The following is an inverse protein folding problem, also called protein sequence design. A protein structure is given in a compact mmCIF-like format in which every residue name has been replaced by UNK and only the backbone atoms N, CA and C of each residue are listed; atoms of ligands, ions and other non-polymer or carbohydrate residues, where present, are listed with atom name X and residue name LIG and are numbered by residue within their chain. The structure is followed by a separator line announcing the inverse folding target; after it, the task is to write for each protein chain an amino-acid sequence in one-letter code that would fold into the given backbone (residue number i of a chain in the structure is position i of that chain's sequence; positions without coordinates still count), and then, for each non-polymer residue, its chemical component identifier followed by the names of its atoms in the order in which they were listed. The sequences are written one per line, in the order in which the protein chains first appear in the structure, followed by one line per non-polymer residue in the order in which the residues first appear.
data_IF_070623982663
#
_entry.id   IF_070623982663
#
_cell.length_a   1.000
_cell.length_b   1.000
_cell.length_c   1.000
_cell.angle_alpha   90.00
_cell.angle_beta   90.00
_cell.angle_gamma   90.00
#
_symmetry.space_group_name_H-M   'P 1'
#
loop_
_entity.id
_entity.type
_entity.pdbx_description
1 polymer ?
#
# COMPACT_ATOMS: atom_id res chain seq x y z
N UNK A 1 8.36 10.90 -17.92
CA UNK A 1 8.61 9.71 -18.79
C UNK A 1 7.41 9.08 -18.04
N UNK A 2 6.84 8.38 -18.70
CA UNK A 2 5.72 7.31 -18.01
C UNK A 2 6.17 6.80 -17.11
N UNK A 3 5.41 6.24 -16.30
CA UNK A 3 5.49 5.53 -15.03
C UNK A 3 6.46 3.91 -15.49
N UNK A 4 5.59 3.32 -16.63
CA UNK A 4 5.81 1.92 -17.51
C UNK A 4 7.38 1.87 -17.90
N UNK A 5 7.72 2.98 -18.59
CA UNK A 5 9.33 2.77 -19.15
C UNK A 5 10.29 3.07 -18.00
N UNK A 6 9.76 2.68 -16.92
CA UNK A 6 11.13 3.37 -15.31
C UNK A 6 11.45 1.83 -14.75
N UNK A 7 12.55 1.26 -14.66
CA UNK A 7 13.09 -0.17 -14.02
C UNK A 7 11.98 -0.30 -13.20
N UNK A 8 11.27 -1.36 -12.38
CA UNK A 8 10.93 -1.42 -11.57
C UNK A 8 10.90 -1.37 -9.93
N UNK A 9 12.78 -0.89 -9.84
CA UNK A 9 12.85 -0.59 -8.57
C UNK A 9 12.34 0.79 -8.14
N UNK A 10 12.54 1.71 -9.76
CA UNK A 10 12.65 2.91 -9.81
C UNK A 10 10.96 3.23 -9.49
N UNK A 11 10.01 2.50 -10.01
CA UNK A 11 8.50 2.49 -9.70
C UNK A 11 8.36 2.14 -8.47
N UNK A 12 8.97 1.13 -7.81
CA UNK A 12 8.71 0.78 -6.00
C UNK A 12 8.74 1.55 -5.09
N UNK A 13 9.90 2.50 -5.58
CA UNK A 13 10.33 4.02 -5.03
C UNK A 13 9.33 5.16 -5.06
N UNK A 14 9.18 4.97 -6.23
CA UNK A 14 8.54 6.01 -6.71
C UNK A 14 7.01 6.42 -5.91
N UNK A 15 5.70 4.78 -6.52
CA UNK A 15 4.83 4.72 -5.11
C UNK A 15 4.86 4.86 -3.50
N UNK A 16 6.40 4.19 -2.95
CA UNK A 16 6.49 4.62 -1.30
C UNK A 16 6.75 5.76 -1.40
N UNK A 17 7.15 6.68 -1.95
CA UNK A 17 7.46 7.91 -1.74
C UNK A 17 5.92 8.69 -2.36
N UNK A 18 5.07 8.72 -3.21
CA UNK A 18 3.78 9.03 -3.11
C UNK A 18 2.81 8.50 -1.96
N UNK A 19 3.19 7.23 -1.32
CA UNK A 19 2.76 6.86 -0.10
C UNK A 19 2.68 7.48 1.10
N UNK A 20 4.02 8.06 1.01
CA UNK A 20 4.62 9.13 2.27
C UNK A 20 4.36 10.73 1.92
N UNK A 21 3.94 10.91 0.90
CA UNK A 21 3.73 12.05 0.89
C UNK A 21 1.91 12.59 0.71
N UNK A 22 1.52 11.58 0.90
CA UNK A 22 -0.29 11.05 1.09
C UNK A 22 -0.47 11.76 2.53
N UNK A 23 0.59 11.30 3.40
CA UNK A 23 0.70 11.57 5.19
C UNK A 23 0.97 13.22 5.51
N UNK A 24 1.10 13.82 4.55
CA UNK A 24 1.74 15.18 4.79
C UNK A 24 -0.03 16.15 4.60
N UNK A 25 -0.08 17.36 5.30
CA UNK A 25 -1.24 18.14 5.14
C UNK A 25 -0.92 18.57 3.58
N UNK A 26 -2.37 18.46 3.20
CA UNK A 26 -3.19 18.41 1.78
C UNK A 26 -1.83 19.42 0.78
N UNK A 27 -1.99 20.99 1.57
CA UNK A 27 -1.32 21.86 0.36
C UNK A 27 0.29 21.27 0.21
N UNK A 28 1.09 20.86 1.51
CA UNK A 28 2.48 20.32 0.98
C UNK A 28 2.59 19.06 0.22
N UNK A 29 1.45 18.37 0.43
CA UNK A 29 1.90 16.81 -0.09
C UNK A 29 1.04 17.12 -1.45
N UNK A 30 0.62 18.11 -2.29
CA UNK A 30 -0.16 18.43 -3.58
C UNK A 30 1.45 19.25 -3.80
N UNK A 31 1.86 20.10 -3.20
CA UNK A 31 3.67 21.00 -3.74
C UNK A 31 4.86 19.35 -3.84
N UNK A 32 5.10 19.01 -2.99
CA UNK A 32 5.59 17.62 -3.51
C UNK A 32 5.25 16.44 -4.41
N UNK A 33 3.65 16.18 -4.71
CA UNK A 33 3.53 15.93 -6.03
C UNK A 33 4.04 16.26 -7.31
N UNK A 34 3.68 17.58 -7.14
CA UNK A 34 4.47 18.77 -8.13
C UNK A 34 5.67 18.65 -8.91
N UNK A 35 6.48 18.90 -7.32
CA UNK A 35 7.92 17.91 -7.95
C UNK A 35 7.99 16.76 -8.13
N UNK A 36 7.26 15.68 -8.30
CA UNK A 36 7.42 14.70 -8.49
C UNK A 36 6.95 14.59 -10.24
N UNK A 37 5.94 15.76 -10.87
CA UNK A 37 5.45 15.87 -12.30
C UNK A 37 4.46 15.35 -12.18
N UNK A 38 3.33 15.81 -11.01
CA UNK A 38 1.84 15.48 -10.92
C UNK A 38 1.11 16.65 -10.48
N UNK A 39 0.04 17.04 -11.70
CA UNK A 39 -1.32 17.51 -10.65
C UNK A 39 -1.94 16.78 -10.05
N UNK A 40 -1.76 16.91 -8.54
CA UNK A 40 -2.33 16.14 -7.41
C UNK A 40 -3.89 16.94 -7.08
N UNK A 41 -4.75 15.85 -7.05
CA UNK A 41 -6.42 15.87 -6.45
C UNK A 41 -6.07 15.53 -4.96
N UNK A 42 -7.02 16.24 -3.87
CA UNK A 42 -6.87 15.61 -2.88
C UNK A 42 -8.79 15.26 -2.62
N UNK A 43 -8.99 14.16 -2.02
CA UNK A 43 -10.18 13.40 -1.95
C UNK A 43 -10.42 13.47 -0.15
N UNK A 44 -11.27 13.44 0.41
CA UNK A 44 -11.51 13.40 2.01
C UNK A 44 -13.17 13.45 1.99
N UNK A 45 -13.54 12.29 2.52
CA UNK A 45 -14.76 12.39 2.51
C UNK A 45 -14.68 11.23 4.00
N UNK A 46 -15.66 11.38 4.92
CA UNK A 46 -16.02 11.14 6.16
C UNK A 46 -14.51 10.34 7.08
N UNK A 47 -13.15 11.06 6.42
CA UNK A 47 -11.98 10.41 7.08
C UNK A 47 -11.24 9.82 6.12
N UNK A 48 -12.12 9.20 5.38
CA UNK A 48 -11.38 8.66 4.20
C UNK A 48 -10.56 8.95 3.09
N UNK A 49 -9.29 9.00 2.61
CA UNK A 49 -8.84 10.10 2.20
C UNK A 49 -7.97 9.59 1.03
N UNK A 50 -7.40 10.09 0.22
CA UNK A 50 -7.16 9.91 -1.12
C UNK A 50 -6.26 10.99 -1.82
N UNK A 51 -5.36 10.53 -2.47
CA UNK A 51 -4.95 11.44 -3.67
C UNK A 51 -4.89 11.22 -4.88
N UNK A 52 -5.52 11.73 -5.78
CA UNK A 52 -5.37 11.22 -7.01
C UNK A 52 -4.74 12.20 -8.27
N UNK A 53 -3.65 11.59 -8.92
CA UNK A 53 -2.18 12.12 -9.03
C UNK A 53 -2.26 12.03 -10.62
N UNK A 54 -2.48 12.89 -11.41
CA UNK A 54 -2.24 12.51 -12.60
C UNK A 54 -1.53 13.85 -13.38
N UNK A 55 -0.65 13.17 -14.80
CA UNK A 55 0.05 13.79 -15.45
C UNK A 55 -0.49 13.05 -16.94
N UNK A 56 0.72 13.15 -17.87
CA UNK A 56 0.33 13.13 -19.53
C UNK A 56 0.13 11.51 -19.93
N UNK A 57 1.30 10.72 -18.85
CA UNK A 57 0.79 9.39 -19.30
C UNK A 57 -0.06 8.52 -18.38
N UNK A 58 -0.25 8.99 -16.99
CA UNK A 58 -0.22 8.32 -15.72
C UNK A 58 -1.48 8.77 -15.24
N UNK A 59 -2.16 7.95 -14.74
CA UNK A 59 -3.30 8.06 -13.26
C UNK A 59 -2.64 7.44 -12.02
N UNK A 60 -2.20 8.09 -11.16
CA UNK A 60 -1.76 7.03 -9.70
C UNK A 60 -2.71 7.28 -9.18
N UNK A 61 -3.61 6.67 -8.25
CA UNK A 61 -4.59 6.33 -6.69
C UNK A 61 -3.78 6.11 -5.95
N UNK A 62 -3.56 7.59 -4.50
CA UNK A 62 -2.33 6.67 -3.84
C UNK A 62 -3.97 6.93 -2.35
N UNK A 63 -4.14 5.89 -1.98
CA UNK A 63 -5.14 5.75 -0.91
C UNK A 63 -4.16 6.21 0.27
N UNK A 64 -4.52 7.35 1.08
CA UNK A 64 -4.05 7.52 2.56
C UNK A 64 -4.09 6.70 3.71
N UNK A 65 -3.44 5.72 4.74
CA UNK A 65 -3.68 5.92 5.30
C UNK A 65 -3.78 6.45 7.01
N UNK A 66 -4.32 5.99 8.11
CA UNK A 66 -4.81 6.54 8.94
C UNK A 66 -2.81 7.17 10.09
N UNK A 67 -2.91 8.03 10.51
CA UNK A 67 -1.86 8.45 11.28
C UNK A 67 -1.44 7.03 12.50
N UNK A 68 0.17 7.04 12.08
CA UNK A 68 0.70 6.08 13.16
C UNK A 68 0.62 6.16 14.49
N UNK A 69 0.41 7.45 14.81
CA UNK A 69 -0.44 7.08 16.26
C UNK A 69 -1.62 7.43 16.33
N UNK A 70 -2.52 7.14 15.63
CA UNK A 70 -3.51 6.98 15.93
C UNK A 70 -4.09 5.12 15.97
N UNK A 71 -2.95 4.38 14.93
CA UNK A 71 -3.34 3.19 14.51
C UNK A 71 -2.86 2.10 15.43
N UNK A 72 -2.66 2.18 16.59
CA UNK A 72 -2.60 1.52 18.05
C UNK A 72 -4.07 1.74 18.27
N UNK A 73 -4.71 2.60 18.58
CA UNK A 73 -6.43 2.33 19.09
C UNK A 73 -7.13 2.10 17.89
N UNK A 74 -6.56 2.29 16.91
CA UNK A 74 -7.66 1.84 15.21
C UNK A 74 -7.15 -0.06 15.49
N UNK A 75 -6.15 -0.24 15.72
CA UNK A 75 -5.82 -1.76 15.99
C UNK A 75 -6.53 -2.89 16.66
N UNK A 76 -7.04 -1.78 18.12
CA UNK A 76 -7.61 -2.41 19.28
C UNK A 76 -9.11 -2.53 18.82
N UNK A 77 -9.36 -1.48 17.90
CA UNK A 77 -11.06 -1.15 17.65
C UNK A 77 -11.33 -1.66 16.07
N UNK A 78 -10.57 -2.50 15.47
CA UNK A 78 -10.53 -2.90 14.28
C UNK A 78 -12.05 -3.75 14.00
N UNK A 79 -13.29 -2.94 13.88
CA UNK A 79 -14.73 -3.77 13.65
C UNK A 79 -13.59 -5.13 12.41
N UNK A 80 -12.96 -5.92 12.78
CA UNK A 80 -12.35 -6.92 12.29
C UNK A 80 -13.71 -8.03 11.89
N UNK A 81 -14.80 -7.76 11.51
CA UNK A 81 -15.86 -8.70 10.86
C UNK A 81 -15.74 -8.90 9.63
N UNK A 82 -16.43 -9.95 8.74
CA UNK A 82 -16.29 -9.87 7.78
C UNK A 82 -17.56 -9.54 6.92
N UNK A 83 -17.34 -8.86 5.87
CA UNK A 83 -18.84 -8.50 5.34
C UNK A 83 -18.73 -8.81 4.00
N UNK A 84 -20.07 -8.70 3.04
CA UNK A 84 -19.71 -9.18 1.72
C UNK A 84 -18.99 -7.92 0.74
N UNK A 85 -17.73 -8.56 -0.35
CA UNK A 85 -17.54 -7.58 -1.12
C UNK A 85 -18.35 -6.79 -1.97
N UNK A 86 -18.43 -5.46 -2.40
CA UNK A 86 -18.77 -4.90 -3.34
C UNK A 86 -18.33 -5.63 -4.92
N UNK A 87 -17.38 -6.59 -5.17
CA UNK A 87 -17.45 -7.05 -6.63
C UNK A 87 -18.55 -8.39 -6.46
N UNK A 88 -19.30 -8.90 -5.52
CA UNK A 88 -20.19 -9.92 -5.42
C UNK A 88 -19.34 -11.44 -4.94
N UNK A 89 -17.63 -11.47 -4.92
CA UNK A 89 -17.05 -12.12 -4.37
C UNK A 89 -16.24 -12.21 -3.30
N UNK A 90 -16.41 -12.88 -2.65
CA UNK A 90 -16.02 -12.92 -1.20
C UNK A 90 -16.36 -12.21 -0.31
N UNK A 91 -15.69 -11.95 1.02
CA UNK A 91 -15.83 -11.33 1.99
C UNK A 91 -14.48 -10.26 2.15
N UNK A 92 -15.04 -8.53 2.64
CA UNK A 92 -13.77 -8.11 3.03
C UNK A 92 -14.08 -7.40 4.82
N UNK A 93 -12.80 -7.03 5.23
CA UNK A 93 -13.11 -6.21 6.84
C UNK A 93 -13.92 -5.07 6.66
N UNK A 94 -14.98 -4.95 7.30
CA UNK A 94 -15.97 -3.99 7.03
C UNK A 94 -15.59 -3.07 7.15
N UNK A 95 -14.17 -2.32 8.02
CA UNK A 95 -13.77 -1.01 8.17
C UNK A 95 -12.94 -0.77 7.26
N UNK A 96 -12.28 -1.84 6.15
CA UNK A 96 -11.26 -0.91 5.06
C UNK A 96 -12.72 -0.63 3.47
N UNK A 97 -14.02 -1.72 3.31
CA UNK A 97 -14.87 -2.14 2.63
C UNK A 97 -15.14 -0.28 2.57
N UNK A 98 -16.16 0.10 3.99
CA UNK A 98 -16.48 1.21 4.67
C UNK A 98 -15.38 2.42 3.81
N UNK A 99 -14.56 2.48 4.38
CA UNK A 99 -13.32 3.58 3.62
C UNK A 99 -13.37 3.61 2.69
N UNK A 100 -13.43 2.13 1.42
CA UNK A 100 -13.74 2.33 0.03
C UNK A 100 -14.95 2.97 -0.70
N UNK A 101 -15.45 2.52 -0.09
CA UNK A 101 -16.93 3.28 -0.15
C UNK A 101 -17.07 5.03 -0.53
N UNK A 102 -16.82 5.48 0.93
CA UNK A 102 -16.72 6.42 1.29
C UNK A 102 -16.63 7.43 -0.05
N UNK A 103 -15.14 6.88 -0.46
CA UNK A 103 -14.42 7.63 -1.43
C UNK A 103 -15.00 7.16 -3.69
N UNK A 104 -16.00 5.86 -3.49
CA UNK A 104 -15.82 5.57 -4.47
C UNK A 104 -16.55 6.03 -5.70
N UNK A 105 -17.17 7.07 -5.15
CA UNK A 105 -18.27 7.84 -6.22
C UNK A 105 -16.79 9.12 -6.78
N UNK A 106 -16.17 10.11 -6.25
CA UNK A 106 -15.12 10.36 -6.78
C UNK A 106 -14.11 9.71 -7.26
N UNK A 107 -13.45 8.33 -7.30
CA UNK A 107 -13.05 7.51 -8.19
C UNK A 107 -13.44 7.09 -9.01
N UNK A 108 -14.71 6.93 -9.18
CA UNK A 108 -15.43 6.51 -10.46
C UNK A 108 -15.45 7.75 -12.02
N UNK A 109 -15.72 8.87 -11.03
CA UNK A 109 -15.75 10.58 -11.52
C UNK A 109 -14.28 10.64 -12.31
N UNK A 110 -13.09 10.51 -11.60
CA UNK A 110 -12.28 10.89 -11.63
C UNK A 110 -11.47 9.78 -12.95
N UNK A 111 -11.80 8.74 -12.85
CA UNK A 111 -11.42 7.62 -13.26
C UNK A 111 -11.61 7.87 -15.08
N UNK A 112 -13.29 7.95 -14.93
CA UNK A 112 -14.14 8.06 -16.02
C UNK A 112 -13.25 9.45 -17.11
N UNK A 113 -13.23 10.38 -16.00
CA UNK A 113 -12.50 11.51 -16.52
C UNK A 113 -10.85 11.34 -16.95
N UNK A 114 -9.98 10.78 -16.62
CA UNK A 114 -8.49 11.04 -16.69
C UNK A 114 -8.06 9.35 -17.49
N UNK A 115 -8.68 8.56 -17.29
CA UNK A 115 -8.56 6.76 -16.95
C UNK A 115 -8.52 6.37 -18.26
N UNK A 116 -9.41 7.30 -19.13
CA UNK A 116 -9.51 6.34 -20.66
C UNK A 116 -8.24 6.97 -21.87
N UNK A 117 -7.23 7.50 -21.20
CA UNK A 117 -5.54 7.67 -21.87
C UNK A 117 -4.75 8.08 -21.19
N UNK A 118 -4.57 7.29 -20.22
CA UNK A 118 -3.77 7.21 -19.03
C UNK A 118 -3.55 5.71 -18.70
N UNK A 119 -2.48 5.32 -18.32
CA UNK A 119 -1.68 4.28 -17.22
C UNK A 119 -2.76 4.15 -15.82
N UNK A 120 -3.19 3.36 -15.65
CA UNK A 120 -3.47 3.84 -13.51
C UNK A 120 -2.92 2.90 -12.94
N UNK A 121 -2.79 3.39 -12.30
CA UNK A 121 -2.04 2.81 -10.82
C UNK A 121 -2.68 2.96 -9.47
N UNK A 122 -2.28 1.87 -8.78
CA UNK A 122 -3.32 1.89 -7.28
C UNK A 122 -1.44 2.11 -6.48
N UNK A 123 -1.85 2.45 -4.91
CA UNK A 123 -0.24 2.66 -4.37
C UNK A 123 -1.28 2.82 -2.79
N UNK A 124 -0.75 2.50 -1.99
CA UNK A 124 -0.88 2.73 -0.42
C UNK A 124 0.02 2.32 0.41
N UNK A 125 0.22 2.79 1.76
CA UNK A 125 0.61 2.30 2.74
C UNK A 125 -0.17 2.39 3.86
N UNK A 126 -0.30 1.12 4.69
CA UNK A 126 -0.92 0.89 6.08
C UNK A 126 -2.29 0.65 5.82
N UNK A 127 -3.03 1.55 6.52
CA UNK A 127 -4.84 0.93 5.90
C UNK A 127 -5.35 1.71 4.40
N UNK A 128 -4.20 2.64 4.24
CA UNK A 128 -4.69 2.77 2.77
C UNK A 128 -3.88 1.77 1.99
N UNK A 129 -3.23 0.92 2.07
CA UNK A 129 -2.44 -0.34 1.26
C UNK A 129 -3.80 -1.24 1.33
N UNK A 130 -4.44 -1.22 2.47
CA UNK A 130 -5.95 -2.15 2.37
C UNK A 130 -6.84 -1.30 1.66
N UNK A 131 -7.20 -0.12 1.40
CA UNK A 131 -7.76 0.17 0.43
C UNK A 131 -7.53 0.45 -1.01
N UNK A 132 -6.15 0.85 -0.78
CA UNK A 132 -5.86 0.47 -2.83
C UNK A 132 -5.84 -1.17 -3.15
N UNK A 133 -5.87 -2.10 -2.52
CA UNK A 133 -5.79 -3.35 -2.76
C UNK A 133 -7.95 -3.34 -3.00
N UNK A 134 -8.43 -2.82 -2.16
CA UNK A 134 -9.63 -3.16 -1.74
C UNK A 134 -10.49 -2.62 -3.69
N UNK A 135 -9.92 -1.05 -3.53
CA UNK A 135 -9.98 -0.28 -5.15
C UNK A 135 -9.54 -0.51 -6.20
N UNK A 136 -7.97 -1.12 -6.45
CA UNK A 136 -8.29 -2.31 -7.32
C UNK A 136 -8.88 -3.03 -7.99
N UNK A 137 -9.05 -3.73 -7.02
CA UNK A 137 -9.24 -4.80 -7.33
C UNK A 137 -11.21 -4.49 -8.17
N UNK A 138 -12.09 -3.47 -7.10
CA UNK A 138 -13.11 -2.96 -7.91
C UNK A 138 -12.99 -2.32 -8.88
N UNK A 139 -12.04 -1.52 -9.26
CA UNK A 139 -11.95 -1.00 -10.91
C UNK A 139 -11.25 -2.40 -12.01
N UNK A 140 -11.25 -3.20 -11.79
CA UNK A 140 -10.59 -4.51 -12.37
C UNK A 140 -11.54 -4.97 -12.61
N UNK A 141 -12.75 -5.03 -11.70
CA UNK A 141 -14.03 -5.93 -11.92
C UNK A 141 -15.47 -4.96 -12.64
N UNK A 142 -15.10 -3.58 -12.54
CA UNK A 142 -16.18 -2.56 -13.32
C UNK A 142 -15.81 -2.77 -14.62
N UNK A 143 -17.01 -3.12 -15.57
CA UNK A 143 -17.06 -3.05 -17.06
C UNK A 143 -16.92 -1.69 -17.62
N UNK A 144 -16.84 -0.44 -17.32
CA UNK A 144 -16.62 0.81 -17.97
C UNK A 144 -15.78 1.36 -17.45
N UNK A 145 -14.80 0.83 -16.88
CA UNK A 145 -13.61 1.84 -15.64
C UNK A 145 -12.40 1.44 -15.97
N UNK A 146 -11.26 2.19 -16.10
CA UNK A 146 -10.09 1.76 -16.61
C UNK A 146 -9.40 0.82 -15.47
N UNK A 147 -8.92 -0.56 -16.20
CA UNK A 147 -8.35 -1.24 -15.11
C UNK A 147 -7.23 -0.93 -14.81
N UNK A 148 -6.45 -1.39 -13.13
CA UNK A 148 -5.36 -0.55 -12.86
C UNK A 148 -4.40 -1.64 -13.96
N UNK A 149 -3.11 -1.43 -13.96
CA UNK A 149 -1.88 -1.65 -14.70
C UNK A 149 -1.45 -3.10 -13.80
N UNK A 150 -0.69 -2.14 -12.50
CA UNK A 150 -0.33 -2.51 -11.40
C UNK A 150 -1.14 -1.78 -9.82
N UNK A 151 -0.97 -2.62 -8.84
CA UNK A 151 -0.92 -2.32 -7.49
C UNK A 151 0.28 -2.16 -6.91
N UNK A 152 0.71 -1.51 -5.75
CA UNK A 152 1.35 -1.39 -5.06
C UNK A 152 1.35 -0.67 -4.01
N UNK A 153 1.84 -1.92 -2.33
CA UNK A 153 1.12 -1.71 -0.97
C UNK A 153 2.46 -1.85 -0.81
N UNK A 154 2.84 -1.41 0.87
CA UNK A 154 3.44 -0.86 1.90
C UNK A 154 3.04 -1.40 3.28
N UNK A 155 3.61 -2.33 4.06
CA UNK A 155 2.93 -2.86 4.93
C UNK A 155 1.67 -2.83 5.30
N UNK A 156 0.92 -3.36 4.28
CA UNK A 156 -0.89 -3.70 4.24
C UNK A 156 -1.11 -4.47 4.94
N UNK A 157 -2.27 -4.36 5.63
CA UNK A 157 -2.78 -5.71 6.48
C UNK A 157 -3.35 -6.09 5.50
N UNK A 158 -4.20 -7.56 6.33
CA UNK A 158 -5.27 -8.31 5.32
C UNK A 158 -6.64 -7.68 5.40
N UNK A 159 -6.94 -7.56 3.96
CA UNK A 159 -8.11 -6.95 3.41
C UNK A 159 -9.65 -7.83 3.38
N UNK A 160 -9.29 -9.22 2.57
CA UNK A 160 -10.48 -10.12 1.95
C UNK A 160 -10.23 -11.32 2.96
N UNK A 161 -11.07 -12.30 2.69
CA UNK A 161 -11.11 -13.86 2.73
C UNK A 161 -10.56 -14.72 1.47
N UNK A 162 -10.58 -15.56 2.42
CA UNK A 162 -9.51 -16.52 0.70
C UNK A 162 -10.36 -16.55 -0.59
N UNK A 163 -11.34 -16.64 -0.66
CA UNK A 163 -12.25 -16.30 -1.55
C UNK A 163 -12.49 -15.00 -2.55
N UNK A 164 -12.06 -13.69 -1.70
CA UNK A 164 -11.99 -12.56 -1.95
C UNK A 164 -10.33 -12.58 -2.90
N UNK A 165 -9.59 -13.27 -2.35
CA UNK A 165 -8.19 -12.74 -2.51
C UNK A 165 -8.01 -13.86 -4.22
N UNK A 166 -8.60 -14.83 -3.38
CA UNK A 166 -8.59 -16.19 -4.98
C UNK A 166 -9.18 -15.21 -6.28
N UNK A 167 -10.44 -14.58 -6.39
CA UNK A 167 -10.84 -13.68 -7.34
C UNK A 167 -9.96 -12.63 -7.85
N UNK A 168 -9.52 -12.05 -6.48
CA UNK A 168 -8.45 -11.02 -7.73
C UNK A 168 -7.22 -11.69 -8.01
N UNK A 169 -7.00 -12.62 -7.42
CA UNK A 169 -5.99 -12.90 -8.00
C UNK A 169 -6.03 -13.41 -9.44
N UNK A 170 -7.15 -14.15 -9.37
CA UNK A 170 -7.60 -14.73 -10.74
C UNK A 170 -8.06 -13.22 -12.27
N UNK A 171 -7.74 -12.35 -12.07
CA UNK A 171 -8.12 -11.36 -12.90
C UNK A 171 -6.28 -10.86 -13.91
N UNK A 172 -5.31 -11.58 -12.92
CA UNK A 172 -4.08 -11.22 -13.14
C UNK A 172 -3.60 -9.79 -13.16
N UNK A 173 -4.44 -9.16 -12.41
CA UNK A 173 -3.67 -8.11 -11.81
C UNK A 173 -2.20 -7.90 -11.20
N UNK A 174 -1.43 -7.32 -11.62
CA UNK A 174 -0.13 -7.18 -11.06
C UNK A 174 -0.10 -6.17 -9.76
N UNK A 175 0.10 -7.25 -8.17
CA UNK A 175 -0.01 -6.54 -7.39
C UNK A 175 1.58 -7.08 -6.76
N UNK A 176 2.58 -5.29 -6.24
CA UNK A 176 3.24 -5.84 -5.64
C UNK A 176 3.54 -5.61 -3.70
N UNK A 177 3.08 -6.59 -3.39
CA UNK A 177 3.05 -5.99 -1.78
C UNK A 177 4.83 -5.93 -0.77
N UNK A 178 4.70 -5.02 -0.24
CA UNK A 178 6.13 -4.78 0.49
C UNK A 178 5.87 -5.24 1.55
N UNK A 179 6.89 -5.56 2.72
CA UNK A 179 6.83 -5.99 3.92
C UNK A 179 8.34 -5.93 4.23
N UNK A 180 8.16 -4.88 5.30
CA UNK A 180 9.27 -4.42 6.10
C UNK A 180 9.60 -5.57 7.19
N UNK A 181 10.90 -6.21 6.95
CA UNK A 181 10.96 -6.81 9.07
C UNK A 181 9.96 -7.50 9.43
N UNK A 182 10.07 -7.16 11.21
CA UNK A 182 9.06 -7.43 11.89
C UNK A 182 8.02 -6.19 11.84
N UNK A 183 7.43 -5.74 10.71
CA UNK A 183 6.31 -4.74 10.14
C UNK A 183 5.39 -6.10 10.86
N UNK A 184 4.55 -5.54 11.61
CA UNK A 184 3.20 -6.07 12.85
C UNK A 184 2.26 -5.86 11.95
N UNK A 185 2.29 -4.74 10.98
CA UNK A 185 0.48 -4.64 10.47
C UNK A 185 0.32 -5.38 9.34
N UNK A 186 1.66 -5.83 8.87
CA UNK A 186 1.50 -6.13 7.39
C UNK A 186 0.96 -8.23 7.55
N UNK A 187 0.76 -8.43 9.14
CA UNK A 187 0.99 -9.37 9.89
C UNK A 187 -0.70 -9.68 10.12
N UNK A 188 -1.87 -8.81 10.32
CA UNK A 188 -3.05 -8.36 11.02
C UNK A 188 -3.55 -7.73 9.58
N UNK A 189 -5.22 -8.28 10.37
CA UNK A 189 -5.84 -9.21 11.08
C UNK A 189 -5.78 -10.35 10.58
N UNK A 190 -6.11 -11.48 11.73
CA UNK A 190 -5.63 -13.08 11.41
C UNK A 190 -7.04 -13.46 10.86
N UNK A 191 -7.20 -14.75 11.06
CA UNK A 191 -8.34 -15.21 10.18
C UNK A 191 -9.49 -14.88 10.37
N UNK A 192 -10.72 -14.60 9.42
CA UNK A 192 -10.47 -15.10 8.12
C UNK A 192 -9.59 -14.53 7.22
N UNK A 193 -8.83 -13.35 7.28
CA UNK A 193 -8.98 -12.59 6.47
C UNK A 193 -7.36 -13.22 5.84
N UNK A 194 -6.81 -12.74 4.65
CA UNK A 194 -5.93 -13.50 3.59
C UNK A 194 -5.08 -12.00 2.89
N UNK A 195 -3.79 -12.26 2.58
CA UNK A 195 -2.78 -11.72 2.02
C UNK A 195 -3.05 -12.43 0.19
N UNK A 196 -2.69 -11.26 -0.40
CA UNK A 196 -2.38 -11.92 -1.99
C UNK A 196 -1.02 -12.19 -1.06
N UNK A 197 -1.29 -13.62 -2.29
CA UNK A 197 0.38 -14.23 -2.76
C UNK A 197 1.74 -13.39 -3.39
N UNK A 198 2.75 -13.95 -2.38
CA UNK A 198 4.38 -13.24 -3.09
C UNK A 198 4.40 -11.46 -2.54
N UNK A 199 4.97 -11.64 -0.77
CA UNK A 199 5.52 -10.94 -0.49
C UNK A 199 6.94 -10.27 -0.79
N UNK A 200 7.08 -9.04 -1.02
CA UNK A 200 8.28 -8.55 -1.32
C UNK A 200 9.17 -8.69 -0.33
N UNK A 201 10.45 -8.99 0.42
CA UNK A 201 10.36 -9.18 1.77
C UNK A 201 11.80 -8.47 1.53
N UNK A 202 11.74 -7.15 2.57
CA UNK A 202 12.46 -6.00 3.05
C UNK A 202 14.05 -6.85 4.23
N UNK A 203 14.35 -6.96 3.82
CA UNK A 203 15.22 -7.67 5.16
C UNK A 203 15.60 -6.49 6.70
N UNK A 204 16.24 -7.36 7.96
CA UNK A 204 16.61 -6.05 8.90
C UNK A 204 17.27 -5.38 8.21
N UNK A 205 18.76 -5.52 7.20
CA UNK A 205 19.84 -4.78 6.60
C UNK A 205 19.14 -3.67 5.79
N UNK A 206 17.80 -3.59 5.62
CA UNK A 206 16.83 -2.59 3.93
C UNK A 206 17.10 -3.31 3.06
N UNK A 207 17.50 -4.66 2.66
CA UNK A 207 17.81 -5.30 1.34
C UNK A 207 16.34 -5.79 1.18
N UNK A 208 16.22 -5.85 -0.17
CA UNK A 208 14.99 -6.55 -1.07
C UNK A 208 15.49 -8.41 -0.89
N UNK A 209 14.92 -9.09 -0.25
CA UNK A 209 14.91 -10.13 -0.53
C UNK A 209 13.83 -11.20 -0.48
N UNK A 210 13.99 -12.37 -1.82
CA UNK A 210 12.85 -13.19 -1.66
C UNK A 210 13.28 -14.49 -0.58
N UNK A 211 12.08 -14.30 0.51
CA UNK A 211 12.84 -15.14 1.91
C UNK A 211 11.81 -16.42 2.00
N UNK A 212 12.03 -17.61 2.17
CA UNK A 212 11.50 -18.72 2.73
C UNK A 212 11.17 -18.21 4.26
N UNK A 213 9.55 -19.27 4.62
CA UNK A 213 9.06 -18.79 5.90
C UNK A 213 10.50 -18.69 7.00
N UNK A 214 11.00 -20.15 6.43
CA UNK A 214 12.11 -20.37 7.80
C UNK A 214 13.17 -19.07 8.06
N UNK A 215 13.33 -18.67 6.84
CA UNK A 215 14.50 -17.37 6.51
C UNK A 215 13.72 -16.37 7.27
N UNK A 216 12.58 -15.81 7.37
CA UNK A 216 11.82 -14.30 7.57
C UNK A 216 11.92 -14.34 9.08
N UNK A 217 11.38 -16.08 9.40
CA UNK A 217 11.45 -16.40 11.05
C UNK A 217 12.96 -15.60 11.49
N UNK A 218 14.00 -16.02 11.08
CA UNK A 218 15.23 -15.47 11.64
C UNK A 218 15.69 -14.47 11.50
N UNK A 219 15.24 -13.54 10.30
CA UNK A 219 15.81 -12.26 10.01
C UNK A 219 14.70 -11.22 11.34
N UNK A 220 13.66 -11.88 11.07
CA UNK A 220 12.89 -11.29 12.77
C UNK A 220 13.50 -11.54 13.93
N UNK A 221 13.95 -12.65 14.30
CA UNK A 221 14.53 -12.74 15.40
C UNK A 221 15.79 -12.05 15.84
N UNK A 222 16.72 -12.09 14.54
CA UNK A 222 18.37 -11.46 14.74
C UNK A 222 17.73 -9.76 14.58
N UNK A 223 16.78 -9.32 14.31
CA UNK A 223 16.19 -7.93 14.19
C UNK A 223 15.91 -7.16 15.79
N UNK A 224 15.18 -8.53 16.31
CA UNK A 224 14.78 -8.70 17.95
C UNK A 224 15.95 -8.15 18.57
N UNK A 225 17.00 -9.32 18.23
CA UNK A 225 18.36 -9.52 19.31
C UNK A 225 18.77 -7.89 19.32
N UNK A 226 19.09 -7.62 17.96
CA UNK A 226 20.06 -6.75 17.70
C UNK A 226 19.18 -4.97 18.61
N UNK A 227 17.88 -5.35 18.27
CA UNK A 227 17.17 -4.03 19.36
C UNK A 227 17.29 -3.90 20.68
N UNK A 228 17.38 -5.53 21.60
CA UNK A 228 17.45 -5.43 22.59
C UNK A 228 18.47 -4.62 22.96
N UNK A 229 20.07 -5.50 22.20
CA UNK A 229 21.19 -4.76 22.29
C UNK A 229 21.36 -3.18 22.04
N UNK A 230 20.22 -2.86 21.73
CA UNK A 230 20.79 -1.22 21.43
C UNK A 230 19.93 -0.14 22.45
N UNK A 231 19.27 -1.17 23.52
CA UNK A 231 18.20 -0.69 24.39
C UNK A 231 16.89 0.37 23.67
N UNK A 232 16.88 -0.37 21.98
CA UNK A 232 16.08 0.79 21.45
C UNK A 232 14.39 0.16 21.20
N UNK A 233 14.38 -0.89 22.40
CA UNK A 233 13.10 -1.96 22.37
C UNK A 233 12.76 -1.81 21.03
N UNK A 234 11.67 -3.25 21.09
CA UNK A 234 11.30 -3.94 19.81
C UNK A 234 10.03 -2.47 19.28
N UNK A 235 10.66 -1.94 18.25
CA UNK A 235 9.83 -0.97 17.95
C UNK A 235 9.18 -1.27 16.63
N UNK A 236 8.12 -2.52 17.27
CA UNK A 236 7.47 -2.79 15.72
C UNK A 236 6.66 -1.88 14.55
N UNK A 237 6.34 -1.14 15.50
CA UNK A 237 5.62 0.49 14.48
C UNK A 237 6.72 0.69 13.92
N UNK A 238 8.22 1.18 14.40
CA UNK A 238 9.19 1.88 13.47
C UNK A 238 9.48 1.03 12.37
N UNK A 239 9.42 -0.33 12.33
CA UNK A 239 9.39 -0.98 11.22
C UNK A 239 7.98 -0.74 9.94
N UNK A 240 7.08 -0.10 10.73
CA UNK A 240 5.60 0.33 9.61
C UNK A 240 6.13 1.74 9.03
N UNK A 241 7.01 2.33 9.52
CA UNK A 241 6.88 3.74 9.01
C UNK A 241 7.24 3.69 7.35
N UNK A 242 6.38 4.44 6.51
CA UNK A 242 6.35 4.58 5.69
C UNK A 242 7.54 5.48 4.93
N UNK A 243 8.09 6.36 5.37
CA UNK A 243 9.47 7.05 5.87
C UNK A 243 10.48 5.93 5.20
N UNK A 244 10.66 4.85 5.90
CA UNK A 244 11.95 3.88 6.19
C UNK A 244 11.29 2.86 4.69
N UNK A 245 10.39 2.44 4.74
CA UNK A 245 10.08 1.52 3.29
C UNK A 245 10.32 2.56 2.18
N UNK A 246 10.43 3.81 1.69
CA UNK A 246 10.22 4.78 0.56
C UNK A 246 12.18 4.64 0.50
N UNK A 247 12.95 5.22 1.82
CA UNK A 247 14.23 5.31 2.00
C UNK A 247 14.96 3.60 1.52
N UNK A 248 14.52 2.96 1.77
CA UNK A 248 15.27 1.41 1.86
C UNK A 248 14.35 1.29 0.20
N UNK A 249 13.94 1.39 -0.11
CA UNK A 249 12.96 1.13 -2.14
C UNK A 249 14.41 1.82 -3.20
N UNK A 250 14.29 3.32 -2.33
CA UNK A 250 15.15 4.24 -2.71
C UNK A 250 16.95 3.98 -3.05
N UNK A 251 16.65 3.49 -2.19
CA UNK A 251 18.81 2.70 -1.81
C UNK A 251 18.48 1.40 -3.12
N UNK A 252 17.44 0.90 -2.91
CA UNK A 252 17.24 -0.39 -4.14
C UNK A 252 17.19 -0.22 -5.42
N UNK A 253 16.41 1.09 -5.98
CA UNK A 253 16.29 1.61 -7.24
C UNK A 253 17.60 2.10 -7.71
N UNK A 254 18.76 3.10 -6.69
CA UNK A 254 20.07 3.42 -6.90
C UNK A 254 21.05 2.28 -7.31
N UNK A 255 20.96 1.23 -6.80
CA UNK A 255 21.88 -0.13 -6.55
C UNK A 255 22.98 0.18 -5.39
N UNK A 256 22.45 0.81 -4.33
CA UNK A 256 23.35 0.91 -3.42
C UNK A 256 23.28 0.62 -2.27
N UNK A 257 23.85 -0.54 -1.37
CA UNK A 257 23.31 -0.69 -0.17
C UNK A 257 22.65 -0.03 0.30
N UNK A 258 21.46 -0.35 1.56
CA UNK A 258 21.06 0.40 2.60
C UNK A 258 22.35 0.80 3.70
N UNK A 259 22.52 1.74 4.43
CA UNK A 259 23.46 2.03 5.23
C UNK A 259 23.35 1.06 6.51
N UNK A 260 24.27 0.20 6.93
CA UNK A 260 24.40 -0.47 8.25
C UNK A 260 24.12 0.06 9.60
N UNK A 261 23.15 0.32 10.05
CA UNK A 261 22.70 0.92 11.26
C UNK A 261 23.85 0.05 12.74
#
# INVERSE_FOLDING_TARGET
MAINMRPFPEQAALFARCSEYAYLPEKEGKAKFKELGFKATFIDNDGSQAYWLVNDDDLVIVCRGTQPTEFKDIAADLKAFPVPSSTGIGKLHAGFKESVDDIWSDVVDLAHDYGKTRTVWCAGHSLGAAMATILAYRLQRADNLPSPQALFTYGSPRCGDKEYIKGMEATGLLAYRFVNNADIVARVPLWPFHHLAGAMYINHYGNLRTLTFKQSFKDVWRGFIVGLKRKEGINFFTNHSITRYAERLEHWAKGVEYPQP
#
